data_IF_377020179194
#
_entry.id   IF_377020179194
#
_cell.length_a   1.000
_cell.length_b   1.000
_cell.length_c   1.000
_cell.angle_alpha   90.00
_cell.angle_beta   90.00
_cell.angle_gamma   90.00
#
_symmetry.space_group_name_H-M   'P 1'
#
loop_
_entity.id
_entity.type
_entity.pdbx_description
1 polymer ?
#
# COMPACT_ATOMS: atom_id res chain seq x y z
N UNK A 1 -1.40 -15.07 13.41
CA UNK A 1 -2.93 -14.41 13.85
C UNK A 1 -3.30 -13.49 12.31
N UNK A 2 -5.02 -14.20 11.83
CA UNK A 2 -4.91 -13.58 10.38
C UNK A 2 -5.41 -11.92 10.43
N UNK A 3 -4.86 -11.42 9.48
CA UNK A 3 -5.52 -9.92 9.50
C UNK A 3 -7.15 -9.51 9.66
N UNK A 4 -7.37 -8.32 10.15
CA UNK A 4 -8.45 -8.19 10.54
C UNK A 4 -8.39 -6.26 10.29
N UNK A 5 -9.08 -5.69 9.58
CA UNK A 5 -9.16 -4.44 9.17
C UNK A 5 -9.63 -4.06 10.56
N UNK A 6 -9.46 -2.96 11.05
CA UNK A 6 -9.29 -1.71 12.21
C UNK A 6 -9.29 -0.49 12.25
N UNK A 7 -10.09 0.14 12.94
CA UNK A 7 -9.99 1.31 13.27
C UNK A 7 -9.28 2.00 14.11
N UNK A 8 -8.85 3.40 14.30
CA UNK A 8 -7.65 3.71 15.48
C UNK A 8 -8.33 3.82 16.39
N UNK A 9 -9.73 3.72 17.03
CA UNK A 9 -10.16 3.52 18.08
C UNK A 9 -10.06 1.84 18.56
N UNK A 10 -9.65 1.06 17.68
CA UNK A 10 -9.99 -0.34 18.17
C UNK A 10 -11.24 -1.43 17.41
N UNK A 11 -12.49 -0.13 16.54
CA UNK A 11 -13.52 -0.52 16.42
C UNK A 11 -12.94 -1.53 15.10
N UNK A 12 -13.76 -2.89 14.89
CA UNK A 12 -13.22 -3.85 14.00
C UNK A 12 -14.06 -3.53 12.69
N UNK A 13 -13.85 -3.32 11.53
CA UNK A 13 -14.25 -3.57 10.29
C UNK A 13 -14.46 -4.40 9.67
N UNK A 14 -15.70 -5.02 9.43
CA UNK A 14 -16.23 -6.36 9.49
C UNK A 14 -16.41 -5.96 7.39
N UNK A 15 -15.64 -5.91 6.96
CA UNK A 15 -15.38 -6.14 5.22
C UNK A 15 -14.17 -7.16 5.20
N UNK A 16 -14.66 -8.12 4.31
CA UNK A 16 -13.67 -9.07 3.92
C UNK A 16 -12.54 -8.28 3.50
N UNK A 17 -11.43 -9.16 3.95
CA UNK A 17 -10.19 -8.77 3.54
C UNK A 17 -9.99 -9.60 1.89
N UNK A 18 -10.05 -8.51 0.93
CA UNK A 18 -9.81 -9.41 -0.62
C UNK A 18 -8.50 -8.78 -1.16
N UNK A 19 -8.43 -8.29 -2.63
CA UNK A 19 -7.17 -7.71 -2.98
C UNK A 19 -6.65 -6.33 -2.47
N UNK A 20 -5.21 -6.40 -2.99
CA UNK A 20 -4.79 -5.11 -2.41
C UNK A 20 -4.23 -4.82 -4.24
N UNK A 21 -5.43 -3.78 -4.48
CA UNK A 21 -4.46 -3.32 -5.76
C UNK A 21 -3.33 -2.11 -5.18
N UNK A 22 -2.52 -2.12 -5.99
CA UNK A 22 -1.42 -1.12 -5.54
C UNK A 22 -0.90 -0.35 -7.26
N UNK A 23 -0.59 0.75 -6.85
CA UNK A 23 -0.41 1.55 -7.84
C UNK A 23 1.39 2.28 -7.79
N UNK A 24 1.63 1.85 -8.83
CA UNK A 24 3.62 1.98 -8.99
C UNK A 24 3.56 2.87 -9.46
N UNK A 25 4.64 3.70 -8.86
CA UNK A 25 5.34 4.74 -9.74
C UNK A 25 4.11 5.99 -9.38
N UNK A 26 3.17 5.99 -8.07
CA UNK A 26 2.34 7.09 -8.35
C UNK A 26 3.05 8.17 -7.69
N UNK A 27 4.38 8.46 -7.08
CA UNK A 27 5.27 9.62 -6.96
C UNK A 27 5.66 10.05 -7.94
N UNK A 28 4.92 11.40 -8.06
CA UNK A 28 6.11 11.44 -9.53
C UNK A 28 7.29 12.02 -9.14
N UNK A 29 7.79 12.65 -7.84
CA UNK A 29 8.84 13.31 -7.43
C UNK A 29 10.22 11.98 -7.33
N UNK A 30 9.58 10.74 -6.51
CA UNK A 30 10.51 9.68 -6.59
C UNK A 30 10.35 8.90 -8.11
N UNK A 31 9.83 9.26 -8.69
CA UNK A 31 9.88 8.58 -9.93
C UNK A 31 10.63 9.49 -11.20
N UNK A 32 11.39 10.54 -10.81
CA UNK A 32 12.50 11.43 -11.43
C UNK A 32 13.79 10.67 -10.65
N UNK A 33 13.69 10.98 -9.53
CA UNK A 33 14.65 10.62 -8.62
C UNK A 33 15.48 9.10 -9.07
N UNK A 34 14.62 8.43 -9.72
CA UNK A 34 14.78 7.05 -10.36
C UNK A 34 14.98 6.85 -11.64
N UNK A 35 15.17 8.01 -12.06
CA UNK A 35 14.90 8.41 -13.93
C UNK A 35 14.35 7.31 -14.89
N UNK A 36 12.94 7.03 -14.06
CA UNK A 36 12.00 6.59 -14.60
C UNK A 36 10.70 7.36 -14.96
N UNK A 37 10.12 7.04 -16.24
CA UNK A 37 9.19 7.99 -17.21
C UNK A 37 8.35 8.02 -15.96
N UNK A 38 7.44 9.36 -15.90
CA UNK A 38 6.08 9.25 -15.24
C UNK A 38 4.79 8.66 -16.03
N UNK A 39 4.25 7.40 -15.87
CA UNK A 39 3.93 6.74 -16.32
C UNK A 39 2.42 7.43 -16.97
N UNK A 40 1.95 7.32 -18.27
CA UNK A 40 0.61 7.90 -18.65
C UNK A 40 -0.50 7.44 -18.13
N UNK A 41 -0.28 5.69 -18.05
CA UNK A 41 -1.29 5.28 -17.46
C UNK A 41 -1.21 4.65 -16.10
N UNK A 42 -1.47 4.22 -15.18
CA UNK A 42 -1.56 3.83 -14.06
C UNK A 42 -0.71 2.11 -14.05
N UNK A 43 0.40 1.90 -13.53
CA UNK A 43 1.10 0.46 -13.68
C UNK A 43 0.57 0.04 -12.29
N UNK A 44 -0.54 -1.39 -12.13
CA UNK A 44 -1.29 -1.56 -11.44
C UNK A 44 -0.32 -2.84 -11.21
N UNK A 45 -0.33 -3.34 -9.87
CA UNK A 45 0.22 -4.53 -9.28
C UNK A 45 -0.95 -4.98 -8.53
N UNK A 46 -1.02 -6.48 -7.78
CA UNK A 46 -1.57 -6.93 -7.06
C UNK A 46 -0.54 -7.72 -5.62
N UNK A 47 -1.12 -7.35 -4.88
CA UNK A 47 -0.77 -8.06 -3.58
C UNK A 47 -2.18 -8.78 -2.73
N UNK A 48 -2.23 -10.36 -2.39
CA UNK A 48 -3.78 -11.21 -2.24
C UNK A 48 -3.60 -10.93 -0.93
N UNK A 49 -5.08 -11.20 -0.36
CA UNK A 49 -5.35 -10.66 1.01
C UNK A 49 -4.19 -11.53 1.96
N UNK A 50 -3.74 -13.08 1.40
CA UNK A 50 -2.76 -13.36 2.15
C UNK A 50 -1.29 -12.88 2.80
N UNK A 51 -0.56 -11.93 1.82
CA UNK A 51 0.29 -11.44 2.05
C UNK A 51 0.04 -10.14 3.37
N UNK A 52 -0.97 -9.87 3.94
CA UNK A 52 -1.37 -8.57 4.61
C UNK A 52 -0.94 -9.12 6.36
N UNK A 53 -0.52 -8.32 6.72
CA UNK A 53 -0.23 -8.31 8.35
C UNK A 53 -0.47 -7.48 8.88
N UNK A 54 -0.98 -7.05 10.37
CA UNK A 54 -1.07 -5.82 10.64
C UNK A 54 0.52 -5.25 11.07
N UNK A 55 0.46 -3.52 11.21
CA UNK A 55 1.73 -3.24 11.65
C UNK A 55 1.63 -3.15 12.98
N UNK A 56 1.13 -3.26 13.74
CA UNK A 56 0.76 -3.37 15.10
C UNK A 56 1.50 -4.79 15.77
N UNK A 57 1.93 -4.96 16.66
CA UNK A 57 2.44 -5.99 17.56
C UNK A 57 4.21 -6.18 16.66
N UNK A 58 4.73 -5.81 15.67
CA UNK A 58 5.66 -6.29 14.45
C UNK A 58 5.54 -7.11 13.24
N UNK A 59 6.04 -6.91 12.26
CA UNK A 59 5.91 -7.71 11.27
C UNK A 59 7.49 -7.89 11.22
N UNK A 60 7.83 -9.56 10.28
CA UNK A 60 8.91 -10.29 10.21
C UNK A 60 9.20 -9.40 8.70
N UNK A 61 10.98 -9.45 8.71
CA UNK A 61 11.10 -8.86 7.30
C UNK A 61 12.39 -10.17 6.80
N UNK A 62 11.57 -10.49 5.60
CA UNK A 62 12.64 -11.90 4.76
C UNK A 62 13.93 -11.88 4.64
N UNK A 63 15.08 -11.23 5.67
CA UNK A 63 16.32 -10.85 5.24
C UNK A 63 17.17 -11.74 4.41
N UNK A 64 16.40 -13.33 4.25
CA UNK A 64 17.59 -14.18 4.08
C UNK A 64 17.06 -13.85 2.35
N UNK A 65 15.77 -13.44 1.81
CA UNK A 65 15.32 -13.13 0.57
C UNK A 65 16.00 -12.09 -0.46
N UNK A 66 17.59 -11.69 0.39
CA UNK A 66 18.16 -9.97 -0.29
C UNK A 66 17.73 -8.95 -0.27
N UNK A 67 17.86 -8.22 -0.52
CA UNK A 67 17.41 -6.78 -0.09
C UNK A 67 16.17 -6.45 -0.11
N UNK A 68 15.33 -6.08 1.29
CA UNK A 68 13.96 -5.86 1.34
C UNK A 68 13.94 -4.15 1.54
N UNK A 69 13.20 -3.58 0.49
CA UNK A 69 13.02 -2.59 0.76
C UNK A 69 11.22 -2.04 1.47
N UNK A 70 11.40 -1.02 2.04
CA UNK A 70 10.59 -0.51 2.27
C UNK A 70 9.60 0.60 1.88
N UNK A 71 9.04 0.26 0.97
CA UNK A 71 7.59 1.69 0.10
C UNK A 71 7.03 2.40 1.23
N UNK A 72 6.64 3.26 2.10
CA UNK A 72 5.52 3.76 2.66
C UNK A 72 5.29 4.44 1.90
N UNK A 73 3.13 3.68 1.89
CA UNK A 73 2.17 4.27 1.17
C UNK A 73 0.98 4.53 1.95
N UNK A 74 -0.01 5.29 1.38
CA UNK A 74 -1.36 5.21 2.08
C UNK A 74 -2.16 4.43 1.69
N UNK A 75 -2.79 3.26 2.31
CA UNK A 75 -3.71 2.49 1.98
C UNK A 75 -5.40 3.08 2.11
N UNK A 76 -5.98 3.26 1.11
CA UNK A 76 -7.51 3.30 0.81
C UNK A 76 -8.15 2.36 1.28
N UNK A 77 -9.47 2.70 1.97
CA UNK A 77 -9.99 1.00 2.24
C UNK A 77 -11.23 1.06 1.71
N UNK A 78 -11.91 0.70 0.44
CA UNK A 78 -13.53 0.91 -0.27
C UNK A 78 -14.25 -0.15 1.03
N UNK A 79 -14.61 0.80 0.99
CA UNK A 79 -16.23 -0.02 2.25
C UNK A 79 -17.48 -0.12 1.26
N UNK A 80 -17.64 0.23 0.02
CA UNK A 80 -18.99 0.19 -0.61
C UNK A 80 -18.63 -0.67 -2.51
N UNK A 81 -19.42 -1.19 -2.71
CA UNK A 81 -19.13 -1.54 -4.17
C UNK A 81 -19.69 -0.42 -5.31
N UNK A 82 -18.82 -0.34 -6.42
CA UNK A 82 -18.09 0.47 -7.45
C UNK A 82 -19.03 0.00 -8.58
N UNK A 83 -19.53 0.83 -9.33
CA UNK A 83 -19.87 0.48 -10.68
C UNK A 83 -18.32 0.61 -11.78
N UNK A 84 -18.80 0.02 -13.10
CA UNK A 84 -17.57 0.13 -13.89
C UNK A 84 -17.02 1.13 -14.41
N UNK A 85 -18.11 2.33 -13.87
CA UNK A 85 -18.16 3.51 -14.32
C UNK A 85 -18.23 4.63 -12.94
N UNK A 86 -17.67 4.88 -11.92
CA UNK A 86 -17.98 5.32 -10.81
C UNK A 86 -17.96 7.37 -11.56
N UNK A 87 -18.91 7.94 -10.75
CA UNK A 87 -18.57 9.18 -10.66
C UNK A 87 -17.71 9.24 -9.37
N UNK A 88 -16.82 10.61 -9.69
CA UNK A 88 -15.88 10.93 -8.48
C UNK A 88 -16.77 11.27 -7.15
N UNK A 89 -17.61 11.42 -7.04
CA UNK A 89 -18.62 11.50 -6.11
C UNK A 89 -18.24 10.02 -5.19
N UNK A 90 -18.80 9.30 -6.27
CA UNK A 90 -19.39 7.71 -5.78
C UNK A 90 -18.14 7.29 -5.46
N UNK A 91 -17.34 7.43 -5.92
CA UNK A 91 -15.87 7.12 -5.67
C UNK A 91 -15.24 7.61 -4.14
N UNK A 92 -15.70 8.80 -3.63
CA UNK A 92 -14.96 9.44 -2.65
C UNK A 92 -16.16 8.75 -1.29
N UNK A 93 -17.80 8.75 -1.99
CA UNK A 93 -18.38 8.12 -0.86
C UNK A 93 -18.25 6.78 -0.87
N UNK A 94 -17.45 5.61 -1.62
CA UNK A 94 -17.11 4.42 -1.05
C UNK A 94 -15.38 4.33 -0.14
N UNK A 95 -14.81 5.59 0.00
CA UNK A 95 -14.22 5.34 0.75
C UNK A 95 -14.07 5.76 2.46
N UNK A 96 -14.08 4.06 2.90
CA UNK A 96 -14.21 4.11 4.11
C UNK A 96 -13.13 4.37 5.31
N UNK A 97 -12.00 4.53 4.85
CA UNK A 97 -10.58 4.81 5.48
C UNK A 97 -9.36 4.93 5.20
N UNK A 98 -8.70 5.44 5.55
CA UNK A 98 -7.25 6.01 5.14
C UNK A 98 -5.87 5.29 6.31
N UNK A 99 -5.14 4.25 5.83
CA UNK A 99 -4.18 3.88 7.12
C UNK A 99 -2.74 4.34 6.25
N UNK A 100 -1.65 4.13 7.15
CA UNK A 100 -0.49 3.77 6.83
C UNK A 100 -0.57 2.81 6.10
N UNK A 101 0.76 2.37 5.03
CA UNK A 101 0.82 0.62 4.88
C UNK A 101 2.25 0.94 4.33
N UNK A 102 2.89 0.07 4.41
CA UNK A 102 4.55 -0.67 3.93
C UNK A 102 4.27 -1.71 2.89
N UNK A 103 4.58 -1.33 1.54
CA UNK A 103 5.12 -1.92 0.34
C UNK A 103 6.54 -2.63 0.45
N UNK A 104 6.27 -3.81 1.28
CA UNK A 104 7.37 -4.62 1.52
C UNK A 104 7.80 -5.40 0.07
N UNK A 105 9.18 -5.07 -0.37
CA UNK A 105 9.54 -5.44 -1.92
C UNK A 105 10.80 -5.96 -1.77
N UNK A 106 11.24 -7.19 -2.24
CA UNK A 106 12.56 -7.54 -3.01
C UNK A 106 12.74 -6.97 -3.88
N UNK A 107 13.68 -5.78 -3.40
CA UNK A 107 14.15 -4.86 -4.49
C UNK A 107 15.42 -5.97 -5.78
N UNK A 108 16.01 -6.71 -5.29
CA UNK A 108 16.82 -7.21 -5.90
C UNK A 108 16.08 -8.19 -7.07
N UNK A 109 15.10 -9.25 -6.70
CA UNK A 109 13.95 -9.51 -7.47
C UNK A 109 13.21 -8.52 -8.43
N UNK A 110 12.62 -7.88 -7.90
CA UNK A 110 12.24 -6.99 -8.60
C UNK A 110 12.84 -6.24 -9.83
N UNK A 111 14.09 -6.28 -9.60
CA UNK A 111 15.31 -5.57 -11.05
C UNK A 111 15.29 -6.96 -11.35
N UNK A 112 15.50 -7.60 -11.21
CA UNK A 112 15.64 -8.82 -12.43
C UNK A 112 14.42 -8.92 -13.12
N UNK A 113 13.38 -9.43 -12.36
CA UNK A 113 12.05 -9.16 -13.23
C UNK A 113 11.60 -8.40 -13.98
N UNK A 114 11.37 -7.68 -13.76
CA UNK A 114 12.05 -5.81 -14.69
C UNK A 114 12.50 -6.17 -16.20
N UNK A 115 13.62 -5.95 -15.63
CA UNK A 115 14.59 -6.84 -17.19
C UNK A 115 14.35 -7.30 -17.98
N UNK A 116 13.76 -8.93 -17.06
CA UNK A 116 12.87 -9.80 -18.24
C UNK A 116 11.59 -9.60 -18.60
N UNK A 117 10.71 -8.49 -18.27
CA UNK A 117 9.41 -8.56 -18.52
C UNK A 117 8.12 -8.90 -17.98
N UNK A 118 9.00 -10.01 -16.63
CA UNK A 118 8.17 -10.75 -16.38
C UNK A 118 7.02 -9.97 -14.95
N UNK A 119 6.17 -10.99 -14.39
CA UNK A 119 5.38 -10.29 -13.46
C UNK A 119 5.87 -9.83 -12.24
N UNK A 120 5.81 -9.07 -10.93
CA UNK A 120 6.20 -8.54 -10.16
C UNK A 120 5.80 -9.48 -8.45
N UNK A 121 5.19 -10.78 -8.71
CA UNK A 121 4.07 -11.32 -7.72
C UNK A 121 5.19 -11.82 -6.70
N UNK A 122 6.76 -12.68 -7.45
CA UNK A 122 7.72 -13.11 -6.68
C UNK A 122 8.45 -12.06 -5.68
N UNK A 123 8.37 -10.67 -6.24
CA UNK A 123 8.90 -9.54 -5.67
C UNK A 123 7.87 -8.85 -4.53
N UNK A 124 6.54 -8.88 -4.93
CA UNK A 124 5.85 -8.16 -4.03
C UNK A 124 4.67 -8.58 -3.29
N UNK A 125 4.17 -10.19 -3.92
CA UNK A 125 3.49 -10.50 -2.93
C UNK A 125 3.91 -11.76 -1.95
N UNK A 126 4.79 -11.56 -1.22
CA UNK A 126 5.45 -13.13 -0.48
C UNK A 126 4.75 -12.30 0.89
N UNK A 127 4.36 -13.41 1.99
CA UNK A 127 3.88 -13.62 3.31
C UNK A 127 3.90 -12.33 3.98
N UNK A 128 3.30 -11.20 4.40
CA UNK A 128 3.65 -10.13 5.07
C UNK A 128 4.38 -9.36 4.19
N UNK A 129 4.47 -8.95 2.71
CA UNK A 129 4.96 -7.91 1.63
C UNK A 129 3.55 -6.58 2.26
N UNK A 130 2.54 -7.09 2.63
CA UNK A 130 2.10 -5.55 2.80
C UNK A 130 1.36 -5.42 4.22
N UNK A 131 2.08 -4.59 4.57
CA UNK A 131 1.86 -3.95 6.61
C UNK A 131 1.12 -2.79 6.49
N UNK A 132 -0.19 -3.18 7.04
CA UNK A 132 -1.47 -2.41 7.26
C UNK A 132 -1.60 -1.49 8.55
N UNK A 133 -1.26 -0.54 8.66
CA UNK A 133 -2.10 0.17 10.48
C UNK A 133 -3.19 0.06 10.15
N UNK A 134 -3.91 0.47 11.12
CA UNK A 134 -5.07 0.73 11.60
C UNK A 134 -6.14 2.35 10.81
N UNK A 135 -7.36 1.94 10.35
CA UNK A 135 -7.86 2.77 9.60
C UNK A 135 -8.58 4.21 10.08
N UNK A 136 -8.04 5.28 9.66
CA UNK A 136 -8.59 6.67 10.06
C UNK A 136 -9.80 6.59 9.42
N UNK A 137 -11.15 6.92 9.82
CA UNK A 137 -12.32 6.90 8.86
C UNK A 137 -12.45 8.08 7.84
N UNK A 138 -12.48 7.72 6.59
CA UNK A 138 -12.40 8.33 5.58
C UNK A 138 -13.26 10.21 5.36
N UNK A 139 -14.42 10.03 6.53
CA UNK A 139 -15.15 11.18 6.64
C UNK A 139 -14.08 12.47 7.05
N UNK A 140 -12.82 11.93 8.13
CA UNK A 140 -12.13 12.87 9.02
C UNK A 140 -11.35 13.90 8.11
N UNK A 141 -10.86 13.08 6.96
CA UNK A 141 -10.25 13.87 5.68
C UNK A 141 -11.47 15.17 5.20
N UNK A 142 -11.16 16.50 5.22
CA UNK A 142 -12.14 17.43 4.53
C UNK A 142 -11.86 17.39 2.68
N UNK A 143 -10.55 17.48 2.60
CA UNK A 143 -9.12 17.62 1.63
C UNK A 143 -8.11 16.64 1.35
N UNK A 144 -8.53 15.59 0.27
CA UNK A 144 -7.52 14.31 0.08
C UNK A 144 -6.40 14.52 -0.39
N UNK A 145 -5.97 15.96 -1.26
CA UNK A 145 -4.85 16.35 -1.75
C UNK A 145 -4.09 16.81 -0.83
N UNK A 146 -4.18 16.83 0.78
CA UNK A 146 -3.14 17.32 2.00
C UNK A 146 -2.89 16.34 2.81
N UNK A 147 -3.02 15.44 1.92
CA UNK A 147 -3.12 14.06 3.35
C UNK A 147 -0.97 13.86 2.74
N UNK A 148 -0.38 13.93 4.20
CA UNK A 148 1.33 13.83 3.61
C UNK A 148 1.32 12.37 4.31
N UNK A 149 1.81 11.56 3.98
CA UNK A 149 3.24 10.19 4.89
C UNK A 149 4.35 10.66 5.11
N UNK A 150 4.64 10.57 6.49
CA UNK A 150 6.12 10.39 6.92
C UNK A 150 6.90 8.90 7.59
N UNK A 151 8.17 8.57 7.04
CA UNK A 151 8.47 7.21 7.71
C UNK A 151 9.70 7.73 8.66
N UNK A 152 9.70 7.34 9.72
CA UNK A 152 10.81 7.65 10.52
C UNK A 152 11.47 6.16 11.18
N UNK A 153 12.29 5.64 10.61
CA UNK A 153 13.68 4.83 11.71
C UNK A 153 14.40 5.28 11.78
N UNK A 154 14.59 4.98 13.63
CA UNK A 154 15.59 4.98 14.19
C UNK A 154 15.91 6.34 14.96
N UNK A 155 14.69 7.43 14.48
CA UNK A 155 14.62 8.60 14.73
C UNK A 155 15.21 9.48 13.62
N UNK A 156 15.32 8.56 12.50
CA UNK A 156 16.00 9.29 10.95
C UNK A 156 15.04 9.13 10.12
N UNK A 157 14.11 10.46 9.47
CA UNK A 157 13.41 10.40 8.76
C UNK A 157 14.07 9.73 7.05
N UNK A 158 12.66 9.21 6.58
CA UNK A 158 13.26 8.43 5.79
C UNK A 158 12.61 8.34 4.30
N UNK A 159 11.33 8.92 4.28
CA UNK A 159 10.05 9.75 3.69
C UNK A 159 9.49 10.69 4.44
N UNK A 160 9.14 11.57 3.45
CA UNK A 160 8.52 12.86 3.63
C UNK A 160 7.94 12.99 2.84
#
# INVERSE_FOLDING_TARGET
>A
MSYQHQYVDGTRIHFPLGKVVCIGRNYAEHAKELDNPVPTEPLLFIKPGSCVVPLEGGFSIPTERGSVHYEAEIAVLIGKPLSTKPSREEVLDAISGFAPALDLTLRDKQAELKSKGLPWEIAKSFDGAAVIAPFVVGSTFADLTDIGIRLTINGEVRQD
#
